data_IF_659981652116
#
_entry.id   IF_659981652116
#
_cell.length_a   1.000
_cell.length_b   1.000
_cell.length_c   1.000
_cell.angle_alpha   90.00
_cell.angle_beta   90.00
_cell.angle_gamma   90.00
#
_symmetry.space_group_name_H-M   'P 1'
#
loop_
_entity.id
_entity.type
_entity.pdbx_description
1 polymer ?
#
# COMPACT_ATOMS: atom_id res chain seq x y z
N UNK A 1 14.73 11.14 -17.51
CA UNK A 1 14.60 9.93 -15.59
C UNK A 1 14.36 10.55 -14.87
N UNK A 2 13.44 10.84 -14.44
CA UNK A 2 12.52 10.86 -12.94
C UNK A 2 12.34 10.08 -11.93
N UNK A 3 11.52 8.99 -13.21
CA UNK A 3 11.02 8.20 -12.60
C UNK A 3 12.15 6.39 -12.19
N UNK A 4 13.35 7.17 -12.58
CA UNK A 4 14.47 5.57 -12.81
C UNK A 4 15.58 5.76 -11.96
N UNK A 5 15.33 7.16 -11.43
CA UNK A 5 17.01 7.06 -10.77
C UNK A 5 17.12 6.20 -9.65
N UNK A 6 18.50 5.97 -9.16
CA UNK A 6 18.57 5.01 -8.21
C UNK A 6 18.19 5.37 -6.72
N UNK A 7 16.97 6.27 -6.58
CA UNK A 7 16.66 7.34 -5.21
C UNK A 7 16.52 6.32 -4.15
N UNK A 8 17.26 5.78 -3.44
CA UNK A 8 16.39 5.37 -2.07
C UNK A 8 15.87 5.31 -1.18
N UNK A 9 15.05 6.57 -1.78
CA UNK A 9 14.01 7.37 -1.21
C UNK A 9 12.40 6.89 -2.10
N UNK A 10 11.85 6.41 -3.15
CA UNK A 10 10.93 6.07 -4.37
C UNK A 10 10.93 4.57 -3.68
N UNK A 11 9.92 4.40 -2.37
CA UNK A 11 8.79 3.27 -1.89
C UNK A 11 7.52 3.44 -1.70
N UNK A 12 7.32 4.02 -2.96
CA UNK A 12 5.39 4.29 -3.08
C UNK A 12 4.98 2.67 -3.09
N UNK A 13 3.93 2.79 -3.21
CA UNK A 13 2.87 1.49 -3.65
C UNK A 13 1.79 1.60 -4.61
N UNK A 14 1.63 0.83 -5.24
CA UNK A 14 0.18 1.41 -6.33
C UNK A 14 -1.00 1.47 -5.64
N UNK A 15 -1.64 2.10 -6.13
CA UNK A 15 -3.21 2.21 -6.05
C UNK A 15 -4.26 1.71 -6.61
N UNK A 16 -4.96 1.57 -5.86
CA UNK A 16 -6.53 0.86 -6.51
C UNK A 16 -6.57 1.06 -8.16
N UNK A 17 -6.53 2.07 -8.86
CA UNK A 17 -6.60 2.45 -9.51
C UNK A 17 -6.02 2.06 -11.07
N UNK A 18 -4.75 0.89 -10.75
CA UNK A 18 -3.93 0.25 -11.39
C UNK A 18 -4.48 -0.99 -11.87
N UNK A 19 -5.67 -1.11 -10.93
CA UNK A 19 -5.90 -2.39 -11.45
C UNK A 19 -7.47 -2.58 -11.67
N UNK A 20 -8.23 -0.86 -11.46
CA UNK A 20 -9.75 -1.19 -11.76
C UNK A 20 -9.68 -0.09 -12.58
N UNK A 21 -9.32 0.76 -12.68
CA UNK A 21 -9.42 2.40 -13.53
C UNK A 21 -8.85 2.81 -14.70
N UNK A 22 -9.00 2.58 -16.09
CA UNK A 22 -7.58 3.46 -17.04
C UNK A 22 -8.02 4.43 -17.59
N UNK A 23 -8.81 5.46 -16.26
CA UNK A 23 -8.98 6.59 -16.85
C UNK A 23 -7.33 7.56 -16.56
N UNK A 24 -6.78 6.97 -15.31
CA UNK A 24 -5.84 7.93 -14.93
C UNK A 24 -4.62 7.63 -16.10
N UNK A 25 -4.43 6.97 -16.90
CA UNK A 25 -3.38 7.01 -18.06
C UNK A 25 -3.99 7.27 -18.92
N UNK A 26 -4.66 8.47 -19.15
CA UNK A 26 -5.04 9.24 -19.94
C UNK A 26 -5.10 11.09 -19.98
N UNK A 27 -4.56 11.94 -20.26
CA UNK A 27 -4.80 13.09 -20.71
C UNK A 27 -6.78 13.72 -21.40
N UNK A 28 -7.52 13.45 -20.78
CA UNK A 28 -8.71 13.01 -21.60
C UNK A 28 -9.54 14.50 -21.77
N UNK A 29 -8.84 15.33 -20.69
CA UNK A 29 -9.25 16.90 -20.98
C UNK A 29 -8.27 17.30 -21.09
N UNK A 30 -7.10 17.17 -21.84
CA UNK A 30 -6.04 17.77 -22.65
C UNK A 30 -5.48 18.82 -22.01
N UNK A 31 -5.17 18.63 -20.89
CA UNK A 31 -4.46 19.54 -20.09
C UNK A 31 -2.93 19.82 -20.33
N UNK A 32 -2.51 20.90 -20.27
CA UNK A 32 -1.10 21.49 -20.84
C UNK A 32 -0.50 21.44 -19.95
N UNK A 33 0.37 19.79 -19.90
CA UNK A 33 1.21 19.45 -18.82
C UNK A 33 2.78 20.13 -19.12
N UNK A 34 3.07 20.75 -20.11
CA UNK A 34 4.39 21.52 -20.37
C UNK A 34 5.27 20.01 -21.58
N UNK A 35 6.54 19.79 -21.23
CA UNK A 35 7.30 19.61 -22.01
C UNK A 35 8.14 18.19 -20.98
N UNK A 36 9.18 17.40 -21.52
CA UNK A 36 9.90 16.73 -20.88
C UNK A 36 11.13 17.67 -21.03
N UNK A 37 12.32 17.27 -19.88
CA UNK A 37 13.48 17.80 -20.24
C UNK A 37 14.22 17.26 -21.26
N UNK A 38 13.82 16.32 -22.21
CA UNK A 38 13.82 15.75 -23.69
C UNK A 38 13.40 16.66 -24.47
N UNK A 39 12.67 17.37 -24.37
CA UNK A 39 11.97 18.33 -25.24
C UNK A 39 10.30 17.46 -25.62
N UNK A 40 10.26 16.64 -24.95
CA UNK A 40 9.09 15.60 -25.54
C UNK A 40 7.73 16.39 -24.91
N UNK A 41 6.42 16.80 -25.48
CA UNK A 41 5.20 17.28 -25.24
C UNK A 41 4.51 15.94 -23.87
N UNK A 42 4.33 16.84 -23.11
CA UNK A 42 3.38 15.26 -21.94
C UNK A 42 1.92 15.50 -22.65
N UNK A 43 1.59 14.36 -22.41
CA UNK A 43 0.04 13.91 -22.97
C UNK A 43 -0.36 12.75 -22.33
N UNK A 44 -0.89 11.99 -22.71
CA UNK A 44 -1.02 10.66 -22.59
C UNK A 44 -0.30 9.51 -21.51
N UNK A 45 -0.18 8.78 -20.41
CA UNK A 45 0.62 8.05 -20.33
C UNK A 45 1.00 6.96 -21.14
N UNK A 46 2.57 6.66 -21.09
CA UNK A 46 3.74 6.02 -21.87
C UNK A 46 3.22 4.79 -21.46
N UNK A 47 2.22 4.02 -22.26
CA UNK A 47 2.13 2.53 -22.16
C UNK A 47 3.17 1.48 -22.38
N UNK A 48 3.51 0.41 -21.49
CA UNK A 48 4.57 -0.35 -22.49
C UNK A 48 3.67 -1.35 -23.25
N UNK A 49 5.04 -2.06 -24.25
CA UNK A 49 4.72 -2.80 -25.78
C UNK A 49 3.43 -3.75 -25.16
N UNK A 50 3.39 -4.45 -23.90
CA UNK A 50 2.37 -5.71 -24.12
C UNK A 50 1.08 -5.14 -24.08
N UNK A 51 0.58 -3.50 -23.34
CA UNK A 51 -1.02 -2.97 -23.69
C UNK A 51 -1.09 -2.49 -24.93
N UNK A 52 -0.37 -2.65 -25.85
CA UNK A 52 -0.87 -2.12 -27.02
C UNK A 52 -1.49 -1.15 -27.25
N UNK A 53 -0.68 0.21 -26.65
CA UNK A 53 -1.35 1.51 -26.28
C UNK A 53 -3.02 1.42 -25.86
N UNK A 54 -3.38 0.60 -25.71
CA UNK A 54 -4.75 0.58 -25.07
C UNK A 54 -4.48 0.82 -23.16
N UNK A 55 -4.91 1.82 -22.64
CA UNK A 55 -5.36 1.77 -21.40
C UNK A 55 -6.41 0.71 -20.68
N UNK A 56 -7.21 0.04 -21.01
CA UNK A 56 -7.78 -0.77 -21.07
C UNK A 56 -7.07 -2.09 -20.53
N UNK A 57 -6.30 -2.57 -21.79
CA UNK A 57 -5.40 -3.78 -21.67
C UNK A 57 -4.57 -3.78 -20.90
N UNK A 58 -3.65 -1.85 -20.70
CA UNK A 58 -3.23 -2.07 -19.41
C UNK A 58 -3.49 -2.54 -18.09
N UNK A 59 -4.69 -2.47 -17.66
CA UNK A 59 -5.51 -2.46 -16.92
C UNK A 59 -6.14 -3.62 -16.56
N UNK A 60 -6.58 -4.49 -17.46
CA UNK A 60 -6.58 -6.17 -17.79
C UNK A 60 -5.51 -7.57 -17.29
N UNK A 61 -4.55 -6.66 -17.54
CA UNK A 61 -3.26 -7.41 -17.83
C UNK A 61 -3.02 -7.10 -16.45
N UNK A 62 -2.84 -6.15 -15.47
CA UNK A 62 -2.22 -5.49 -14.07
C UNK A 62 -3.15 -6.72 -13.48
N UNK A 63 -4.73 -6.66 -13.47
CA UNK A 63 -5.84 -7.26 -12.29
C UNK A 63 -5.34 -9.06 -12.73
N UNK A 64 -4.89 -9.45 -13.71
CA UNK A 64 -4.90 -10.61 -14.37
C UNK A 64 -3.84 -11.11 -13.43
N UNK A 65 -2.93 -10.14 -13.20
CA UNK A 65 -1.85 -10.58 -12.38
C UNK A 65 -1.53 -10.40 -11.13
N UNK A 66 -2.34 -9.89 -10.46
CA UNK A 66 -3.43 -9.64 -9.32
C UNK A 66 -4.02 -10.73 -8.64
N UNK A 67 -4.48 -11.01 -9.72
CA UNK A 67 -5.57 -12.28 -9.68
C UNK A 67 -4.89 -13.70 -10.04
N UNK A 68 -3.60 -13.74 -10.58
CA UNK A 68 -3.01 -14.94 -10.55
C UNK A 68 -2.26 -15.87 -9.20
N UNK A 69 -2.23 -16.88 -9.37
CA UNK A 69 -1.73 -17.91 -8.11
C UNK A 69 -0.52 -17.28 -7.54
N UNK A 70 0.42 -17.15 -8.35
CA UNK A 70 1.73 -16.48 -8.08
C UNK A 70 1.49 -15.20 -7.08
N UNK A 71 0.45 -14.13 -7.27
CA UNK A 71 0.30 -13.14 -6.16
C UNK A 71 -0.80 -13.49 -5.32
N UNK A 72 -1.44 -14.14 -5.35
CA UNK A 72 -2.27 -14.96 -4.44
C UNK A 72 -1.39 -15.93 -3.05
N UNK A 73 -0.26 -16.40 -3.63
CA UNK A 73 0.81 -16.99 -2.76
C UNK A 73 1.27 -15.74 -2.35
N UNK A 74 1.25 -14.99 -2.49
CA UNK A 74 2.38 -13.75 -1.93
C UNK A 74 1.93 -12.80 -1.70
N UNK A 75 0.63 -12.34 -1.56
CA UNK A 75 0.13 -11.42 -1.26
C UNK A 75 -0.27 -11.12 0.79
N UNK A 76 -0.11 -12.66 1.78
CA UNK A 76 -0.15 -13.00 2.68
C UNK A 76 0.84 -11.98 3.05
N UNK A 77 2.24 -12.20 2.97
CA UNK A 77 3.30 -11.72 3.00
C UNK A 77 3.63 -10.32 2.84
N UNK A 78 2.67 -9.71 1.71
CA UNK A 78 2.51 -8.23 1.61
C UNK A 78 2.02 -7.62 2.55
N UNK A 79 0.90 -8.39 3.07
CA UNK A 79 -0.36 -7.99 4.14
C UNK A 79 0.31 -8.05 5.45
N UNK A 80 1.62 -8.75 5.42
CA UNK A 80 2.16 -8.75 7.13
C UNK A 80 2.80 -7.55 7.03
N UNK A 81 3.89 -7.27 5.84
CA UNK A 81 4.34 -5.91 6.39
C UNK A 81 3.74 -5.16 6.18
N UNK A 82 2.11 -4.47 5.39
CA UNK A 82 1.39 -3.29 5.61
C UNK A 82 0.28 -3.66 6.77
N UNK A 83 -0.02 -4.70 7.44
CA UNK A 83 -0.85 -4.18 8.57
C UNK A 83 -0.49 -5.44 9.28
N UNK A 84 0.82 -5.87 9.13
CA UNK A 84 0.80 -7.34 10.39
C UNK A 84 1.61 -6.97 11.34
N UNK A 85 2.24 -8.32 11.53
CA UNK A 85 3.62 -8.75 12.50
C UNK A 85 4.64 -7.84 12.21
N UNK A 86 5.02 -8.08 10.26
CA UNK A 86 6.17 -7.21 10.02
C UNK A 86 5.96 -5.34 9.98
N UNK A 87 5.34 -5.11 10.40
CA UNK A 87 4.91 -3.45 10.15
C UNK A 87 5.49 -3.16 11.14
N UNK A 88 5.56 -3.39 12.21
CA UNK A 88 6.91 -3.05 13.40
C UNK A 88 7.19 -3.85 14.61
N UNK A 89 8.27 -3.37 14.97
CA UNK A 89 9.46 -4.61 16.04
C UNK A 89 10.31 -4.65 15.68
N UNK A 90 11.15 -5.97 15.84
CA UNK A 90 12.75 -6.46 15.51
C UNK A 90 12.07 -7.06 13.98
N UNK A 91 10.86 -7.71 13.74
CA UNK A 91 10.69 -8.66 12.58
C UNK A 91 10.65 -7.19 10.96
N UNK A 92 9.70 -5.78 11.38
CA UNK A 92 9.94 -4.62 10.03
C UNK A 92 11.00 -4.30 10.23
N UNK A 93 12.40 -4.71 11.04
CA UNK A 93 13.81 -4.63 10.90
C UNK A 93 14.86 -5.08 10.08
N UNK A 94 14.47 -6.90 10.15
CA UNK A 94 14.74 -7.59 9.28
C UNK A 94 13.74 -7.85 8.11
N UNK A 95 13.06 -7.27 7.74
CA UNK A 95 12.17 -7.24 6.58
C UNK A 95 12.38 -5.93 6.40
N UNK A 96 13.32 -5.22 6.51
CA UNK A 96 13.61 -3.91 5.69
C UNK A 96 12.36 -2.98 5.66
N UNK A 97 11.48 -2.75 6.72
CA UNK A 97 9.97 -2.35 6.27
C UNK A 97 9.34 -1.26 7.77
N UNK A 98 10.80 -0.01 7.90
CA UNK A 98 10.92 0.55 9.13
C UNK A 98 11.01 2.06 7.99
N UNK A 99 10.13 2.93 8.40
CA UNK A 99 9.48 3.85 8.10
C UNK A 99 10.00 4.90 9.19
N UNK A 100 9.68 6.14 9.01
CA UNK A 100 9.66 7.87 9.92
C UNK A 100 8.93 7.20 10.90
N UNK A 101 9.56 8.10 12.50
CA UNK A 101 8.43 7.64 13.46
C UNK A 101 7.03 8.12 13.43
N UNK A 102 6.74 9.24 13.16
CA UNK A 102 5.79 9.88 12.79
C UNK A 102 4.89 9.27 12.08
N UNK A 103 4.95 8.54 10.80
CA UNK A 103 4.40 8.05 9.81
C UNK A 103 2.98 6.67 10.70
N UNK A 104 3.70 6.39 12.06
CA UNK A 104 2.95 5.25 12.36
C UNK A 104 1.91 5.60 13.48
N UNK A 105 0.99 5.00 13.33
CA UNK A 105 -0.43 5.48 14.01
C UNK A 105 -0.39 5.37 15.46
N UNK A 106 -0.74 6.55 16.06
CA UNK A 106 -0.46 6.60 17.66
C UNK A 106 1.10 6.86 18.11
N UNK A 107 2.23 7.17 17.64
CA UNK A 107 3.65 7.34 17.59
C UNK A 107 3.53 8.13 18.53
N UNK A 108 2.91 9.81 18.62
CA UNK A 108 2.78 10.64 19.06
C UNK A 108 1.55 11.47 18.98
N UNK A 109 1.56 11.63 20.75
CA UNK A 109 0.24 12.34 20.88
C UNK A 109 0.79 13.82 20.43
N UNK A 110 -0.13 14.44 19.15
CA UNK A 110 0.06 15.70 18.83
C UNK A 110 -0.48 16.57 19.52
N UNK A 111 -1.69 16.47 20.71
CA UNK A 111 -2.24 17.17 21.40
C UNK A 111 -1.51 17.69 22.90
N UNK A 112 -0.57 16.59 22.88
CA UNK A 112 0.49 16.81 24.26
C UNK A 112 1.59 18.20 24.13
N UNK A 113 1.57 18.26 23.12
CA UNK A 113 2.80 19.27 22.41
C UNK A 113 2.27 20.80 22.51
N UNK A 114 2.90 21.32 23.61
CA UNK A 114 2.64 22.98 24.31
C UNK A 114 3.00 24.00 23.50
N UNK A 115 3.85 23.33 23.00
CA UNK A 115 5.08 24.42 21.46
C UNK A 115 4.41 24.79 20.35
N UNK A 116 3.37 25.62 19.99
CA UNK A 116 2.68 25.88 18.52
C UNK A 116 3.64 25.36 17.83
N UNK A 117 4.53 25.87 17.47
CA UNK A 117 5.29 25.92 16.56
C UNK A 117 5.91 24.28 16.38
N UNK A 118 6.53 23.94 16.89
CA UNK A 118 6.52 22.46 16.77
C UNK A 118 5.26 21.40 16.61
N UNK A 119 4.24 21.46 17.49
CA UNK A 119 2.90 21.65 17.12
C UNK A 119 2.69 21.30 15.55
N UNK A 120 2.19 22.15 15.07
CA UNK A 120 2.04 22.62 13.85
C UNK A 120 2.72 22.37 12.56
N UNK A 121 4.18 22.10 12.78
CA UNK A 121 5.11 21.40 11.95
C UNK A 121 5.05 19.52 12.12
N UNK A 122 4.88 19.34 13.36
CA UNK A 122 4.49 17.22 13.35
C UNK A 122 3.27 17.34 13.05
N UNK A 123 2.13 18.21 13.16
CA UNK A 123 0.95 18.31 12.19
C UNK A 123 0.90 18.12 10.32
N UNK A 124 1.74 19.20 9.86
CA UNK A 124 2.21 19.44 8.52
C UNK A 124 2.79 17.90 8.39
N UNK A 125 3.96 17.63 9.08
CA UNK A 125 4.82 16.20 8.32
C UNK A 125 3.58 15.04 8.57
N UNK A 126 2.83 15.03 9.09
CA UNK A 126 1.99 13.50 9.60
C UNK A 126 0.87 13.45 8.19
N UNK A 127 0.86 14.96 7.94
CA UNK A 127 -0.36 15.21 7.13
C UNK A 127 0.84 14.90 5.52
N UNK A 128 1.37 14.97 5.69
CA UNK A 128 2.36 15.06 3.75
C UNK A 128 2.78 13.85 3.71
N UNK A 129 3.63 13.61 4.43
CA UNK A 129 4.56 12.22 4.06
C UNK A 129 4.62 11.14 4.84
N UNK A 130 3.35 10.91 4.74
CA UNK A 130 2.66 9.46 4.78
C UNK A 130 2.13 9.26 5.92
N UNK A 131 1.62 8.35 5.71
CA UNK A 131 0.55 7.66 7.14
C UNK A 131 0.40 6.09 6.90
N UNK A 132 1.62 5.37 7.90
CA UNK A 132 1.10 4.04 8.05
C UNK A 132 0.07 3.51 8.36
N UNK A 133 -0.39 2.39 7.60
CA UNK A 133 -2.29 2.24 7.80
C UNK A 133 -1.71 1.79 9.65
N UNK A 134 -3.09 1.46 10.32
CA UNK A 134 -3.00 0.89 11.71
C UNK A 134 -2.78 -0.49 11.51
N UNK A 135 -2.01 -1.22 12.37
CA UNK A 135 -1.53 -2.64 12.61
C UNK A 135 -2.73 -3.19 12.81
N UNK A 136 -2.90 -4.53 12.26
CA UNK A 136 -4.57 -5.03 12.73
C UNK A 136 -4.13 -6.32 13.21
N UNK A 137 -2.34 -7.15 13.07
CA UNK A 137 -2.31 -7.94 13.92
C UNK A 137 -1.20 -8.53 13.94
N UNK A 138 -1.21 -9.35 14.93
CA UNK A 138 0.36 -10.05 15.33
C UNK A 138 0.79 -11.38 15.04
N UNK A 139 -0.02 -11.94 14.57
CA UNK A 139 0.08 -13.51 13.81
C UNK A 139 0.38 -13.18 12.42
N UNK A 140 1.54 -14.00 11.75
CA UNK A 140 1.41 -14.14 10.60
C UNK A 140 0.11 -14.87 9.98
N UNK A 141 -0.09 -13.84 8.71
CA UNK A 141 -1.17 -13.78 8.06
C UNK A 141 -1.25 -15.02 7.62
N UNK A 142 -2.61 -16.02 7.86
CA UNK A 142 -3.20 -16.90 6.60
C UNK A 142 -2.67 -16.92 4.92
N UNK A 143 -2.68 -18.19 4.17
CA UNK A 143 -2.56 -17.98 2.83
C UNK A 143 -4.30 -18.16 2.61
N UNK A 144 -4.95 -17.86 1.37
CA UNK A 144 -5.76 -18.09 0.94
C UNK A 144 -5.87 -19.32 0.40
N UNK A 145 -7.75 -19.60 0.53
CA UNK A 145 -7.78 -21.20 1.14
C UNK A 145 -8.03 -21.09 -0.83
N UNK A 146 -7.59 -22.45 -1.40
CA UNK A 146 -7.34 -23.07 -2.70
C UNK A 146 -9.15 -22.83 -3.26
N UNK A 147 -9.71 -22.74 -4.37
CA UNK A 147 -10.79 -22.89 -5.03
C UNK A 147 -11.87 -23.52 -4.33
N UNK A 148 -11.33 -24.90 -4.34
CA UNK A 148 -11.61 -26.16 -3.87
C UNK A 148 -12.41 -25.78 -2.61
N UNK A 149 -11.80 -25.55 -1.55
CA UNK A 149 -11.99 -25.43 -0.11
C UNK A 149 -12.79 -24.42 0.40
N UNK A 150 -13.49 -23.12 -0.68
CA UNK A 150 -14.24 -21.90 -0.40
C UNK A 150 -15.57 -22.51 0.65
N UNK A 151 -16.11 -24.15 0.26
CA UNK A 151 -17.18 -24.55 0.74
C UNK A 151 -17.49 -24.25 2.34
N UNK A 152 -16.85 -24.03 2.89
CA UNK A 152 -17.32 -23.27 4.37
C UNK A 152 -17.08 -22.56 4.54
N UNK A 153 -18.30 -21.71 4.92
CA UNK A 153 -18.76 -20.76 5.73
C UNK A 153 -17.34 -20.23 6.52
N UNK A 154 -16.66 -18.97 6.38
CA UNK A 154 -15.79 -18.57 7.27
C UNK A 154 -16.80 -17.51 8.09
N UNK A 155 -16.99 -18.16 9.87
CA UNK A 155 -17.45 -17.38 10.62
C UNK A 155 -16.88 -16.30 10.97
N UNK A 156 -17.27 -15.03 11.70
CA UNK A 156 -16.87 -13.98 12.17
C UNK A 156 -16.27 -14.47 13.19
N UNK A 157 -16.50 -15.35 13.82
CA UNK A 157 -15.72 -15.70 15.22
C UNK A 157 -14.19 -16.82 14.51
N UNK A 158 -14.30 -17.07 13.21
CA UNK A 158 -13.53 -17.90 13.04
C UNK A 158 -11.98 -17.25 12.74
N UNK A 159 -12.22 -16.07 12.59
CA UNK A 159 -11.66 -14.83 11.80
C UNK A 159 -11.25 -14.65 13.10
N UNK A 160 -12.29 -13.97 14.13
CA UNK A 160 -11.36 -13.38 15.25
C UNK A 160 -9.72 -14.14 16.06
N UNK A 161 -10.67 -15.49 15.86
CA UNK A 161 -10.32 -16.53 16.58
C UNK A 161 -8.66 -16.44 16.19
N UNK A 162 -8.75 -16.81 14.61
CA UNK A 162 -7.08 -16.66 13.68
C UNK A 162 -6.47 -15.42 14.19
N UNK A 163 -6.88 -14.37 13.89
CA UNK A 163 -5.91 -13.51 13.99
C UNK A 163 -5.94 -12.93 15.92
N UNK A 164 -6.44 -13.45 16.42
CA UNK A 164 -6.27 -13.27 18.03
C UNK A 164 -7.30 -11.86 18.35
N UNK A 165 -7.86 -11.37 17.45
CA UNK A 165 -8.89 -9.86 17.81
C UNK A 165 -9.35 -9.87 18.87
N UNK A 166 -9.61 -11.01 20.05
CA UNK A 166 -10.53 -10.68 20.98
C UNK A 166 -9.60 -10.51 21.91
N UNK A 167 -9.88 -9.02 22.74
CA UNK A 167 -9.13 -8.46 23.59
C UNK A 167 -9.83 -8.85 24.71
N UNK A 168 -10.57 -9.72 25.69
CA UNK A 168 -10.84 -10.66 26.30
C UNK A 168 -10.28 -11.54 26.91
N UNK A 169 -9.06 -11.88 26.73
CA UNK A 169 -7.93 -13.05 27.24
C UNK A 169 -6.69 -12.05 27.63
N UNK A 170 -6.70 -10.83 28.05
CA UNK A 170 -5.74 -10.05 27.76
C UNK A 170 -5.31 -8.97 29.38
N UNK A 171 -5.99 -10.07 30.30
CA UNK A 171 -5.56 -9.35 31.76
C UNK A 171 -5.87 -10.63 32.91
N UNK A 172 -4.87 -11.05 32.98
CA UNK A 172 -4.13 -12.06 33.70
C UNK A 172 -2.92 -11.35 34.71
#
# INVERSE_FOLDING_TARGET
DMCTGPSAAEVKELTPEWYCNPAFLRNANRFKLGQSQDGEVLGDVILPPWAKGSPERFVEIMRAALESDIASASLPRWIDLIFGRKQQGPESVEAHNVFFYLTYYGSVDVASIEDEGLRRSTEDQIAHFGQCPMQLFWRPHVAKLGRDSVRRRTSLTYVRDLYGLDRRTGRG
#
